data_IF_952723189571
#
_entry.id   IF_952723189571
#
_cell.length_a   1.000
_cell.length_b   1.000
_cell.length_c   1.000
_cell.angle_alpha   90.00
_cell.angle_beta   90.00
_cell.angle_gamma   90.00
#
_symmetry.space_group_name_H-M   'P 1'
#
loop_
_entity.id
_entity.type
_entity.pdbx_description
1 polymer ?
#
# COMPACT_ATOMS: atom_id res chain seq x y z
N UNK A 1 24.95 34.43 -15.93
CA UNK A 1 23.59 35.02 -15.69
C UNK A 1 22.79 34.01 -16.37
N UNK A 2 22.29 33.16 -16.36
CA UNK A 2 21.56 32.18 -16.86
C UNK A 2 20.29 33.10 -17.80
N UNK A 3 20.34 33.55 -18.63
CA UNK A 3 18.72 34.02 -19.37
C UNK A 3 18.64 33.28 -20.24
N UNK A 4 17.29 33.49 -20.20
CA UNK A 4 16.93 32.36 -21.25
C UNK A 4 17.03 33.01 -23.00
N UNK A 5 16.99 32.11 -23.85
CA UNK A 5 17.14 32.72 -24.90
C UNK A 5 16.05 33.46 -25.91
N UNK A 6 16.36 35.17 -26.06
CA UNK A 6 15.09 36.16 -26.54
C UNK A 6 15.92 36.68 -27.52
N UNK A 7 14.81 36.77 -28.49
CA UNK A 7 15.12 37.54 -29.84
C UNK A 7 14.91 36.59 -30.59
N UNK A 8 15.74 36.19 -31.87
CA UNK A 8 15.95 35.72 -33.07
C UNK A 8 16.31 33.84 -32.53
N UNK A 9 16.12 32.66 -33.22
CA UNK A 9 16.42 31.33 -33.41
C UNK A 9 16.92 31.15 -34.63
N UNK A 10 17.63 30.22 -35.10
CA UNK A 10 17.91 29.62 -36.37
C UNK A 10 16.42 29.28 -37.10
N UNK A 11 15.54 29.48 -36.54
CA UNK A 11 14.11 28.82 -37.26
C UNK A 11 13.21 30.52 -37.17
N UNK A 12 13.46 31.15 -36.85
CA UNK A 12 13.48 32.69 -36.99
C UNK A 12 13.02 33.37 -35.55
N UNK A 13 11.84 34.60 -35.14
CA UNK A 13 11.72 35.26 -33.65
C UNK A 13 10.56 34.42 -33.09
N UNK A 14 11.53 34.11 -31.95
CA UNK A 14 11.30 33.02 -30.36
C UNK A 14 9.85 33.69 -29.75
N UNK A 15 8.81 32.83 -29.88
CA UNK A 15 7.39 33.35 -29.83
C UNK A 15 7.05 32.67 -28.28
N UNK A 16 7.88 31.80 -27.84
CA UNK A 16 7.51 30.77 -26.43
C UNK A 16 8.73 30.38 -26.63
N UNK A 17 9.44 30.52 -24.79
CA UNK A 17 10.13 29.72 -24.28
C UNK A 17 10.01 29.20 -22.88
N UNK A 18 10.12 28.01 -22.71
CA UNK A 18 10.25 27.37 -22.04
C UNK A 18 11.37 26.71 -20.98
N UNK A 19 11.60 26.79 -20.03
CA UNK A 19 13.07 25.88 -19.50
C UNK A 19 12.84 24.62 -19.22
N UNK A 20 12.97 23.53 -19.26
CA UNK A 20 12.78 22.29 -19.71
C UNK A 20 13.62 21.35 -18.65
N UNK A 21 14.90 21.68 -18.36
CA UNK A 21 16.01 21.93 -17.51
C UNK A 21 16.79 22.73 -17.78
N UNK A 22 17.87 23.27 -16.67
CA UNK A 22 18.74 24.19 -16.68
C UNK A 22 19.29 24.43 -17.94
N UNK A 23 19.39 25.49 -18.28
CA UNK A 23 19.81 26.19 -19.91
C UNK A 23 19.34 25.33 -20.58
N UNK A 24 18.05 24.54 -20.75
CA UNK A 24 17.67 23.37 -22.05
C UNK A 24 16.24 24.10 -22.21
N UNK A 25 15.89 24.41 -23.09
CA UNK A 25 14.53 25.75 -23.29
C UNK A 25 14.02 24.67 -24.97
N UNK A 26 12.32 24.64 -24.35
CA UNK A 26 11.69 24.35 -25.65
C UNK A 26 11.14 25.27 -26.16
N UNK A 27 11.36 25.85 -26.89
CA UNK A 27 10.76 27.29 -27.92
C UNK A 27 10.00 27.07 -29.27
N UNK A 28 8.85 27.71 -29.72
CA UNK A 28 8.40 28.22 -30.59
C UNK A 28 8.42 29.29 -31.20
N UNK A 29 8.81 28.79 -32.48
CA UNK A 29 9.80 30.36 -33.27
C UNK A 29 9.01 29.93 -34.53
N UNK A 30 8.95 31.79 -34.92
CA UNK A 30 8.01 32.05 -35.80
C UNK A 30 8.78 32.29 -37.18
N UNK A 31 8.91 31.79 -38.55
CA UNK A 31 9.58 32.26 -39.55
C UNK A 31 9.35 33.74 -40.08
N UNK A 32 9.56 34.08 -41.20
CA UNK A 32 9.21 34.98 -42.26
C UNK A 32 8.05 34.81 -43.22
N UNK A 33 7.67 33.42 -43.39
CA UNK A 33 6.23 32.87 -44.12
C UNK A 33 5.31 32.82 -43.18
N UNK A 34 5.34 33.40 -41.52
CA UNK A 34 4.60 33.26 -41.13
C UNK A 34 4.16 31.83 -39.79
N UNK A 35 5.19 30.77 -40.15
CA UNK A 35 4.75 28.94 -39.88
C UNK A 35 5.69 29.48 -38.56
N UNK A 36 5.18 28.39 -37.76
CA UNK A 36 5.65 27.97 -36.63
C UNK A 36 6.42 26.62 -36.53
N UNK A 37 7.51 26.95 -35.81
CA UNK A 37 8.52 25.70 -35.41
C UNK A 37 8.82 25.33 -34.13
N UNK A 38 8.22 24.43 -33.98
CA UNK A 38 8.92 24.15 -32.49
C UNK A 38 10.10 22.73 -32.33
N UNK A 39 11.02 23.51 -31.42
CA UNK A 39 12.33 22.62 -31.32
C UNK A 39 13.18 22.63 -29.33
N UNK A 40 13.95 22.07 -29.73
CA UNK A 40 14.39 22.55 -28.12
C UNK A 40 15.74 23.30 -28.88
N UNK A 41 16.25 23.97 -27.68
CA UNK A 41 17.54 24.66 -27.49
C UNK A 41 18.03 24.86 -26.19
N UNK A 42 19.46 24.44 -26.44
CA UNK A 42 20.33 24.00 -25.34
C UNK A 42 21.62 24.77 -25.35
N UNK A 43 22.02 25.05 -24.24
CA UNK A 43 23.32 25.70 -24.57
C UNK A 43 24.19 24.57 -24.56
N UNK A 44 25.09 24.55 -25.25
CA UNK A 44 26.43 23.63 -25.81
C UNK A 44 26.82 22.84 -24.78
N UNK A 45 27.83 24.23 -23.45
CA UNK A 45 27.99 23.67 -22.46
C UNK A 45 27.10 23.00 -21.60
N UNK A 46 26.47 22.73 -21.30
CA UNK A 46 25.10 22.49 -20.85
C UNK A 46 24.85 21.01 -21.27
N UNK A 47 24.55 20.96 -22.76
CA UNK A 47 24.68 19.51 -23.32
C UNK A 47 25.34 18.79 -23.33
N UNK A 48 26.56 18.99 -23.37
CA UNK A 48 28.28 18.53 -23.94
C UNK A 48 28.02 17.98 -22.56
N UNK A 49 27.68 18.71 -21.26
CA UNK A 49 27.46 18.29 -19.91
C UNK A 49 26.35 17.17 -19.12
N UNK A 50 25.19 17.47 -19.53
CA UNK A 50 23.56 16.98 -19.44
C UNK A 50 22.99 16.34 -20.22
N UNK A 51 23.76 15.68 -21.81
CA UNK A 51 23.13 14.83 -22.78
C UNK A 51 24.00 14.00 -23.06
N UNK A 52 23.76 12.89 -24.30
CA UNK A 52 24.68 12.03 -24.49
C UNK A 52 25.17 12.53 -25.44
N UNK A 53 26.57 12.18 -25.94
CA UNK A 53 27.57 12.38 -26.88
C UNK A 53 26.78 12.08 -28.25
N UNK A 54 25.93 11.82 -28.54
CA UNK A 54 24.62 10.92 -29.67
C UNK A 54 23.94 12.47 -30.07
N UNK A 55 23.33 12.59 -28.73
CA UNK A 55 22.40 13.75 -28.51
C UNK A 55 22.75 15.33 -28.96
N UNK A 56 24.22 15.20 -28.73
CA UNK A 56 24.92 16.47 -28.98
C UNK A 56 25.13 16.47 -30.15
N UNK A 57 25.50 15.49 -30.96
CA UNK A 57 25.81 14.83 -32.79
C UNK A 57 24.97 15.51 -33.79
N UNK A 58 23.86 15.10 -33.09
CA UNK A 58 22.09 15.31 -33.53
C UNK A 58 21.76 16.90 -34.03
N UNK A 59 22.31 17.41 -32.95
CA UNK A 59 22.23 19.02 -33.27
C UNK A 59 22.58 20.14 -34.67
N UNK A 60 22.12 20.72 -34.45
CA UNK A 60 22.80 21.58 -35.24
C UNK A 60 23.56 23.02 -34.47
N UNK A 61 24.53 23.23 -34.92
CA UNK A 61 24.95 24.27 -33.57
C UNK A 61 24.88 25.65 -34.57
N UNK A 62 24.45 26.93 -33.96
CA UNK A 62 24.56 27.98 -34.09
C UNK A 62 25.50 28.66 -32.82
N UNK A 63 26.44 29.70 -33.07
CA UNK A 63 27.21 30.25 -31.51
C UNK A 63 27.21 29.15 -30.60
N UNK A 64 26.70 29.86 -28.93
CA UNK A 64 26.70 28.48 -28.02
C UNK A 64 25.69 27.93 -27.75
N UNK A 65 24.68 27.57 -28.78
CA UNK A 65 23.67 26.88 -28.57
C UNK A 65 23.45 25.88 -29.73
N UNK A 66 22.87 24.88 -29.38
CA UNK A 66 22.62 23.46 -29.79
C UNK A 66 21.33 23.27 -30.05
N UNK A 67 20.49 23.36 -31.28
CA UNK A 67 19.29 23.15 -31.95
C UNK A 67 19.02 21.91 -32.28
N UNK A 68 17.65 21.46 -31.51
CA UNK A 68 16.75 20.12 -32.01
C UNK A 68 15.18 20.64 -32.99
N UNK A 69 15.71 20.52 -34.33
CA UNK A 69 14.15 20.46 -34.71
C UNK A 69 13.19 19.84 -34.28
N UNK A 70 12.08 19.56 -35.18
CA UNK A 70 10.85 18.55 -34.62
C UNK A 70 11.10 17.01 -34.98
N UNK A 71 12.15 16.80 -35.76
CA UNK A 71 12.68 15.46 -35.81
C UNK A 71 13.50 14.93 -34.82
N UNK A 72 14.37 16.10 -34.05
CA UNK A 72 15.66 15.30 -33.12
C UNK A 72 15.01 15.82 -31.67
N UNK A 73 14.17 16.62 -31.16
CA UNK A 73 13.86 17.69 -29.94
C UNK A 73 13.72 16.26 -28.98
N UNK A 74 12.71 14.75 -29.75
CA UNK A 74 12.46 14.18 -28.34
C UNK A 74 13.34 13.75 -27.98
N UNK A 75 14.99 13.35 -28.45
CA UNK A 75 16.13 12.67 -27.87
C UNK A 75 16.46 13.34 -26.55
N UNK A 76 16.52 15.00 -26.74
CA UNK A 76 17.32 15.89 -25.47
C UNK A 76 15.89 15.60 -24.66
N UNK A 77 14.71 15.63 -25.04
CA UNK A 77 13.50 15.58 -23.86
C UNK A 77 13.67 14.36 -23.27
N UNK A 78 13.59 13.01 -24.07
CA UNK A 78 14.08 12.09 -23.54
C UNK A 78 14.68 11.86 -22.50
N UNK A 79 16.23 11.82 -22.50
CA UNK A 79 17.41 11.89 -21.67
C UNK A 79 17.25 13.21 -20.53
N UNK A 80 16.30 14.53 -20.68
CA UNK A 80 16.26 15.27 -20.01
C UNK A 80 15.16 14.67 -18.86
N UNK A 81 14.38 13.99 -19.33
CA UNK A 81 13.41 13.13 -18.54
C UNK A 81 13.79 11.73 -17.69
N UNK A 82 14.78 11.33 -18.34
CA UNK A 82 15.38 10.34 -17.83
C UNK A 82 16.16 10.89 -16.77
N UNK A 83 17.04 11.78 -16.82
CA UNK A 83 18.00 12.31 -15.41
C UNK A 83 16.69 12.88 -14.51
N UNK A 84 15.82 13.46 -14.62
CA UNK A 84 14.51 13.92 -13.78
C UNK A 84 13.91 12.45 -12.73
N UNK A 85 13.38 11.65 -13.77
CA UNK A 85 13.30 10.81 -12.97
C UNK A 85 14.42 10.03 -12.00
N UNK A 86 15.68 9.71 -12.42
CA UNK A 86 16.51 9.35 -11.38
C UNK A 86 17.26 9.82 -10.58
N UNK A 87 16.56 11.72 -10.34
CA UNK A 87 16.85 12.81 -9.20
C UNK A 87 15.66 12.38 -8.72
N UNK A 88 14.25 11.98 -9.03
CA UNK A 88 13.31 12.06 -8.19
C UNK A 88 13.50 10.96 -7.37
N UNK A 89 14.01 10.04 -7.83
CA UNK A 89 14.06 8.38 -7.69
C UNK A 89 15.24 8.58 -6.04
N UNK A 90 16.60 9.81 -6.38
CA UNK A 90 17.41 9.74 -5.23
C UNK A 90 16.03 10.62 -3.91
N UNK A 91 15.72 11.84 -4.49
CA UNK A 91 15.05 12.52 -3.69
C UNK A 91 14.06 11.13 -2.79
N UNK A 92 13.28 10.56 -3.50
CA UNK A 92 12.37 9.34 -2.76
C UNK A 92 13.16 8.69 -1.79
N UNK A 93 14.32 8.19 -2.29
CA UNK A 93 14.99 7.55 -1.52
C UNK A 93 15.22 7.95 -0.32
N UNK A 94 15.65 9.18 0.02
CA UNK A 94 16.53 10.27 0.52
C UNK A 94 15.01 10.56 1.72
N UNK A 95 13.73 10.89 1.26
CA UNK A 95 12.88 11.25 1.99
C UNK A 95 12.00 10.06 2.53
N UNK A 96 12.22 9.16 1.72
CA UNK A 96 12.39 7.49 2.49
C UNK A 96 13.18 7.46 3.91
N UNK A 97 14.91 7.23 3.52
CA UNK A 97 15.66 7.25 4.69
C UNK A 97 15.04 8.34 6.15
N UNK A 98 14.85 9.62 5.25
CA UNK A 98 14.53 10.89 6.69
C UNK A 98 13.15 9.89 7.53
N UNK A 99 12.37 9.78 6.62
CA UNK A 99 10.80 8.90 7.15
C UNK A 99 11.17 7.94 8.18
N UNK A 100 12.43 6.89 7.89
CA UNK A 100 12.64 5.61 8.75
C UNK A 100 13.79 6.38 10.07
N UNK A 101 14.34 7.07 9.46
CA UNK A 101 15.32 7.41 10.17
C UNK A 101 14.39 8.43 11.84
N UNK A 102 12.90 9.19 11.18
CA UNK A 102 12.10 9.73 12.33
C UNK A 102 11.49 8.89 13.13
N UNK A 103 11.18 7.61 12.32
CA UNK A 103 10.25 6.27 12.93
C UNK A 103 11.63 5.58 13.98
N UNK A 104 12.23 5.35 13.63
CA UNK A 104 13.62 4.97 14.50
C UNK A 104 14.41 5.39 15.48
N UNK A 105 14.08 7.08 15.51
CA UNK A 105 14.42 7.99 16.93
C UNK A 105 13.35 7.88 18.05
N UNK A 106 12.32 7.79 17.50
CA UNK A 106 11.05 7.20 18.07
C UNK A 106 10.27 8.43 18.62
N UNK A 107 10.76 9.52 18.21
CA UNK A 107 10.28 10.93 17.82
C UNK A 107 8.79 11.51 16.75
N UNK A 108 8.01 10.30 16.95
CA UNK A 108 6.87 9.53 16.27
C UNK A 108 5.87 9.22 16.99
N UNK A 109 5.75 9.97 17.90
CA UNK A 109 4.18 9.37 18.92
C UNK A 109 3.08 9.94 18.10
N UNK A 110 2.68 8.59 16.98
CA UNK A 110 1.80 8.35 16.23
C UNK A 110 0.27 8.97 17.20
N UNK A 111 0.39 8.58 18.59
CA UNK A 111 -0.72 9.61 19.01
C UNK A 111 -0.80 10.91 19.08
N UNK A 112 0.37 11.42 19.18
CA UNK A 112 0.79 13.08 19.52
C UNK A 112 0.53 13.74 18.08
N UNK A 113 0.77 13.00 16.71
CA UNK A 113 0.22 13.69 15.40
C UNK A 113 -0.81 13.85 15.43
N UNK A 114 -1.41 12.52 15.39
CA UNK A 114 -2.94 12.11 14.62
C UNK A 114 -3.90 12.53 15.62
N UNK A 115 -3.79 12.87 17.39
CA UNK A 115 -4.43 12.89 18.52
C UNK A 115 -4.89 11.67 18.82
N UNK A 116 -5.99 11.23 19.71
CA UNK A 116 -6.58 10.35 20.20
C UNK A 116 -7.82 9.73 19.41
N UNK A 117 -7.91 8.68 18.74
CA UNK A 117 -9.26 8.22 18.31
C UNK A 117 -9.97 8.18 18.84
N UNK A 118 -11.23 8.60 18.70
CA UNK A 118 -12.57 7.37 19.51
C UNK A 118 -12.87 6.42 19.05
N UNK A 119 -13.00 5.60 20.47
CA UNK A 119 -12.96 4.41 20.10
C UNK A 119 -14.96 3.83 19.33
N UNK A 120 -14.41 3.04 18.22
CA UNK A 120 -16.10 2.99 17.67
C UNK A 120 -16.93 2.38 18.27
N UNK A 121 -18.46 2.87 17.86
CA UNK A 121 -19.66 2.53 18.64
C UNK A 121 -20.61 2.03 18.11
N UNK A 122 -20.27 2.32 16.76
CA UNK A 122 -21.63 1.34 16.10
C UNK A 122 -20.27 0.25 14.69
N UNK A 123 -20.75 -1.21 14.60
CA UNK A 123 -20.54 -1.43 12.81
C UNK A 123 -21.04 -0.83 12.12
N UNK A 124 -20.69 -1.62 11.21
CA UNK A 124 -21.68 -1.72 9.66
C UNK A 124 -23.15 -2.72 10.21
N UNK A 125 -23.68 -3.60 11.14
CA UNK A 125 -23.97 -4.57 11.73
C UNK A 125 -25.08 -4.27 12.40
N UNK A 126 -24.75 -3.11 13.34
CA UNK A 126 -25.50 -2.89 14.61
C UNK A 126 -24.51 -1.91 15.65
N UNK A 127 -25.05 -2.10 16.98
CA UNK A 127 -24.16 -1.26 18.19
C UNK A 127 -22.97 -2.20 18.66
N UNK A 128 -21.92 -1.69 18.82
CA UNK A 128 -20.96 -2.43 19.36
C UNK A 128 -21.40 -2.73 21.04
N UNK A 129 -21.50 -4.15 20.93
CA UNK A 129 -21.77 -4.44 22.48
C UNK A 129 -20.29 -4.87 23.88
N UNK A 130 -19.07 -5.08 22.72
CA UNK A 130 -17.94 -5.09 23.74
C UNK A 130 -16.92 -4.59 22.65
N UNK A 131 -15.48 -4.61 22.97
CA UNK A 131 -14.20 -4.23 22.14
C UNK A 131 -13.04 -4.08 23.17
N UNK A 132 -11.95 -4.96 22.41
CA UNK A 132 -10.76 -5.40 22.93
C UNK A 132 -9.74 -4.00 22.12
N UNK A 133 -9.55 -2.89 22.72
CA UNK A 133 -8.18 -2.24 22.63
C UNK A 133 -7.28 -2.41 22.51
N UNK A 134 -6.46 -2.88 21.62
CA UNK A 134 -5.14 -2.93 21.00
C UNK A 134 -4.35 -1.97 20.50
N UNK A 135 -4.28 -0.98 20.59
CA UNK A 135 -3.89 0.30 20.24
C UNK A 135 -5.06 1.65 19.46
N UNK A 136 -4.15 3.03 20.03
CA UNK A 136 -4.86 4.07 19.61
C UNK A 136 -5.15 3.79 18.02
N UNK A 137 -6.60 3.76 17.89
CA UNK A 137 -6.86 3.97 16.75
C UNK A 137 -7.29 2.21 15.68
N UNK A 138 -7.04 0.76 16.39
CA UNK A 138 -7.17 -0.57 16.62
C UNK A 138 -7.65 -1.52 17.74
N UNK A 139 -9.06 -1.56 16.73
CA UNK A 139 -9.71 -2.35 17.66
C UNK A 139 -10.09 -3.90 17.47
N UNK A 140 -10.23 -4.72 18.38
CA UNK A 140 -11.54 -5.84 17.72
C UNK A 140 -13.28 -5.56 18.78
N UNK A 141 -13.83 -5.30 17.91
CA UNK A 141 -15.33 -4.88 18.21
C UNK A 141 -15.95 -6.03 18.00
N UNK A 142 -17.24 -6.53 18.78
CA UNK A 142 -18.34 -7.52 19.13
C UNK A 142 -19.58 -6.77 19.01
N UNK A 143 -20.55 -7.12 17.60
CA UNK A 143 -21.38 -6.96 17.32
C UNK A 143 -22.61 -7.94 17.98
N UNK A 144 -23.62 -7.93 17.41
CA UNK A 144 -24.54 -8.94 18.06
C UNK A 144 -24.87 -10.06 17.52
N UNK A 145 -23.81 -9.90 16.51
CA UNK A 145 -23.83 -11.00 14.89
C UNK A 145 -21.94 -11.47 15.12
N UNK A 146 -21.24 -10.91 15.08
CA UNK A 146 -19.79 -11.46 14.92
C UNK A 146 -18.37 -10.78 15.29
N UNK A 147 -17.50 -11.09 15.84
CA UNK A 147 -16.41 -9.80 16.19
C UNK A 147 -15.28 -9.77 14.70
N UNK A 148 -15.19 -8.50 14.73
CA UNK A 148 -14.24 -7.91 13.59
C UNK A 148 -13.54 -7.24 14.34
N UNK A 149 -12.28 -7.10 13.47
CA UNK A 149 -11.05 -6.17 13.43
C UNK A 149 -11.39 -4.73 12.76
N UNK A 150 -11.47 -3.93 13.92
CA UNK A 150 -11.72 -2.32 13.76
C UNK A 150 -10.06 -1.06 13.34
N UNK A 151 -10.14 -0.71 12.28
CA UNK A 151 -8.99 0.28 11.80
C UNK A 151 -9.68 1.66 11.49
N UNK A 152 -9.14 2.32 12.35
CA UNK A 152 -9.18 4.06 12.18
C UNK A 152 -8.60 4.29 11.12
N UNK A 153 -9.38 5.53 10.12
CA UNK A 153 -8.88 6.18 8.85
C UNK A 153 -7.61 6.67 8.99
N UNK A 154 -7.36 7.35 9.99
CA UNK A 154 -5.99 7.66 9.82
C UNK A 154 -4.98 6.83 10.61
N UNK A 155 -4.86 5.60 10.38
CA UNK A 155 -4.47 4.43 10.20
C UNK A 155 -3.86 4.23 9.40
N UNK A 156 -5.14 3.96 9.03
CA UNK A 156 -5.17 3.26 7.13
C UNK A 156 -4.45 3.90 6.63
N UNK A 157 -4.62 5.39 6.53
CA UNK A 157 -4.51 6.65 5.35
C UNK A 157 -2.86 6.12 5.53
N UNK A 158 -2.04 6.02 6.41
CA UNK A 158 -1.06 6.25 6.80
C UNK A 158 -0.26 4.92 6.46
N UNK A 159 -0.65 4.07 7.03
CA UNK A 159 0.21 2.73 7.28
C UNK A 159 -0.23 1.27 6.66
N UNK A 160 -1.13 1.60 5.83
CA UNK A 160 -2.14 0.43 4.87
C UNK A 160 -2.25 1.18 3.43
N UNK A 161 -1.89 0.06 2.62
CA UNK A 161 -2.08 0.16 1.17
C UNK A 161 -3.37 0.45 1.22
N UNK A 162 -3.57 1.00 -0.97
CA UNK A 162 -5.10 1.25 -0.75
C UNK A 162 -5.78 -0.03 -0.99
N UNK A 163 -5.29 -0.96 -1.62
CA UNK A 163 -5.65 -2.07 -1.94
C UNK A 163 -6.23 -3.06 -0.58
N UNK A 164 -5.50 -2.64 0.77
CA UNK A 164 -6.32 -3.21 2.03
C UNK A 164 -7.30 -2.45 2.36
N UNK A 165 -7.20 -1.22 2.24
CA UNK A 165 -8.88 -0.58 2.81
C UNK A 165 -9.69 -0.56 1.61
N UNK A 166 -9.64 -1.78 0.06
CA UNK A 166 -10.67 -2.01 -0.57
C UNK A 166 -11.57 -3.29 0.39
N UNK A 167 -10.92 -4.31 0.84
CA UNK A 167 -11.60 -5.35 2.02
C UNK A 167 -12.22 -4.93 2.73
N UNK A 168 -12.43 -3.37 3.62
CA UNK A 168 -12.94 -2.91 4.57
C UNK A 168 -14.10 -2.35 4.33
N UNK A 169 -15.31 -2.90 5.26
CA UNK A 169 -16.22 -2.26 5.45
C UNK A 169 -16.47 -0.61 6.13
N UNK A 170 -16.21 0.67 5.62
CA UNK A 170 -16.46 1.46 6.48
C UNK A 170 -18.01 1.85 6.80
N UNK A 171 -17.76 2.40 8.26
CA UNK A 171 -18.75 2.84 8.92
C UNK A 171 -18.14 4.01 10.01
N UNK A 172 -18.79 4.93 10.09
CA UNK A 172 -17.78 6.49 10.68
C UNK A 172 -16.82 6.44 10.31
N UNK A 173 -15.76 7.01 10.90
CA UNK A 173 -13.96 7.06 10.95
C UNK A 173 -13.36 5.38 10.94
N UNK A 174 -13.93 4.58 10.77
CA UNK A 174 -13.60 2.93 10.90
C UNK A 174 -13.83 1.86 9.58
N UNK A 175 -12.73 1.42 9.15
CA UNK A 175 -12.65 0.13 8.73
C UNK A 175 -13.18 -0.99 9.36
N UNK A 176 -14.39 -1.71 9.10
CA UNK A 176 -14.50 -3.24 10.14
C UNK A 176 -13.98 -4.76 9.06
N UNK A 177 -13.63 -4.89 9.32
CA UNK A 177 -12.60 -6.39 8.63
C UNK A 177 -13.62 -7.74 9.25
N UNK A 178 -13.63 -8.44 8.93
CA UNK A 178 -14.23 -9.88 9.48
C UNK A 178 -13.24 -10.28 9.88
N UNK A 179 -13.36 -11.56 10.48
CA UNK A 179 -12.31 -12.16 10.74
C UNK A 179 -10.69 -12.87 10.30
N UNK A 180 -11.78 -13.15 9.21
CA UNK A 180 -10.72 -13.36 7.92
C UNK A 180 -10.25 -12.53 7.29
N UNK A 181 -10.57 -11.69 6.98
CA UNK A 181 -10.33 -10.27 6.32
C UNK A 181 -9.24 -9.75 7.43
N UNK A 182 -9.40 -9.75 8.50
CA UNK A 182 -8.62 -9.02 8.88
C UNK A 182 -6.59 -9.53 9.05
N UNK A 183 -6.53 -10.72 8.45
CA UNK A 183 -5.41 -11.10 7.73
C UNK A 183 -4.83 -9.67 7.39
N UNK A 184 -5.43 -9.36 6.43
CA UNK A 184 -5.29 -7.97 5.24
C UNK A 184 -4.37 -7.36 6.38
N UNK A 185 -5.04 -6.32 7.02
CA UNK A 185 -4.53 -5.11 7.65
C UNK A 185 -3.57 -5.85 8.72
N UNK A 186 -4.12 -7.05 9.05
CA UNK A 186 -2.38 -7.73 10.37
C UNK A 186 -1.61 -7.92 9.86
N UNK A 187 -1.18 -8.33 8.47
CA UNK A 187 -0.28 -8.26 7.66
C UNK A 187 0.72 -6.53 7.31
N UNK A 188 0.04 -5.91 6.71
CA UNK A 188 0.86 -4.67 6.69
C UNK A 188 1.11 -3.97 8.16
N UNK A 189 0.32 -4.06 9.07
CA UNK A 189 0.25 -3.61 10.70
C UNK A 189 1.37 -4.18 11.33
N UNK A 190 1.55 -5.77 11.38
CA UNK A 190 2.16 -6.51 12.32
C UNK A 190 3.80 -5.73 12.42
N UNK A 191 4.42 -5.14 11.09
CA UNK A 191 5.71 -4.83 11.42
C UNK A 191 5.94 -3.24 11.43
N UNK A 192 4.86 -2.39 11.76
CA UNK A 192 4.88 -1.61 11.99
C UNK A 192 4.05 -1.06 13.76
N UNK A 193 3.52 -1.94 14.11
CA UNK A 193 3.00 -2.02 15.65
C UNK A 193 3.18 -3.31 16.40
N UNK A 194 3.91 -3.44 17.12
CA UNK A 194 4.33 -4.34 17.91
C UNK A 194 2.97 -5.23 18.72
N UNK A 195 1.62 -4.16 18.86
CA UNK A 195 0.69 -4.62 19.32
C UNK A 195 -0.38 -5.58 18.48
N UNK A 196 -0.12 -5.43 17.41
CA UNK A 196 -0.56 -5.87 15.91
C UNK A 196 -0.09 -7.24 15.68
N UNK A 197 1.58 -7.75 16.14
CA UNK A 197 2.12 -8.74 15.50
C UNK A 197 2.09 -9.19 16.59
N UNK A 198 2.18 -8.92 17.93
CA UNK A 198 1.38 -9.89 19.51
C UNK A 198 0.12 -10.39 19.05
N UNK A 199 -0.52 -10.38 18.35
CA UNK A 199 -2.35 -11.04 18.04
C UNK A 199 -1.88 -11.97 17.21
N UNK A 200 -0.74 -12.21 16.07
CA UNK A 200 -1.02 -12.86 15.24
C UNK A 200 0.04 -14.47 16.39
N UNK A 201 -0.98 -15.29 16.13
CA UNK A 201 -0.33 -16.94 16.90
C UNK A 201 0.50 -18.01 15.79
N UNK A 202 0.14 -17.66 14.51
CA UNK A 202 0.97 -18.73 13.32
C UNK A 202 0.79 -17.14 12.16
N UNK A 203 2.21 -16.80 12.02
CA UNK A 203 2.42 -16.40 10.52
C UNK A 203 2.16 -17.15 9.38
N UNK A 204 2.36 -18.58 9.71
CA UNK A 204 2.15 -19.70 8.54
C UNK A 204 0.59 -19.41 8.13
N UNK A 205 -0.04 -19.58 9.02
CA UNK A 205 -1.95 -19.34 8.99
C UNK A 205 -2.15 -18.40 8.39
N UNK A 206 -1.91 -17.07 8.92
CA UNK A 206 -1.77 -15.72 8.23
C UNK A 206 -1.71 -15.79 6.82
N UNK A 207 -0.45 -16.50 5.99
CA UNK A 207 0.12 -16.52 4.82
C UNK A 207 -1.03 -16.98 4.31
N UNK A 208 -1.27 -18.35 4.50
CA UNK A 208 -1.67 -19.20 3.80
C UNK A 208 -3.13 -18.86 3.73
N UNK A 209 -4.00 -17.97 4.61
CA UNK A 209 -5.48 -17.40 4.65
C UNK A 209 -5.15 -16.28 3.06
N UNK A 210 -4.03 -15.46 3.46
CA UNK A 210 -4.22 -14.47 2.58
C UNK A 210 -3.81 -14.66 0.87
N UNK A 211 -3.11 -15.82 0.50
CA UNK A 211 -3.07 -16.54 -0.47
C UNK A 211 -4.42 -17.02 -0.94
N UNK A 212 -4.90 -18.03 -0.15
CA UNK A 212 -6.05 -18.91 -0.16
C UNK A 212 -7.47 -18.15 -0.50
N UNK A 213 -8.06 -17.09 0.22
CA UNK A 213 -8.67 -16.23 0.21
C UNK A 213 -8.71 -14.60 -0.06
N UNK A 214 -7.79 -14.43 -0.44
CA UNK A 214 -7.05 -13.42 -1.06
C UNK A 214 -5.97 -12.77 -2.24
N UNK A 215 -6.22 -13.95 -2.99
CA UNK A 215 -5.33 -14.48 -4.00
C UNK A 215 -4.75 -12.37 -4.79
N UNK A 216 -5.81 -12.07 -5.32
CA UNK A 216 -6.07 -10.59 -5.77
C UNK A 216 -4.82 -9.95 -5.24
N UNK A 217 -5.29 -9.72 -3.85
CA UNK A 217 -4.43 -8.93 -2.58
C UNK A 217 -3.08 -8.98 -2.83
N UNK A 218 -2.96 -10.35 -2.27
CA UNK A 218 -1.26 -10.98 -2.38
C UNK A 218 -0.40 -11.02 -3.62
N UNK A 219 -1.14 -11.09 -4.56
CA UNK A 219 -0.74 -10.63 -6.23
C UNK A 219 0.20 -8.86 -6.22
N UNK A 220 -1.37 -7.97 -5.95
CA UNK A 220 -0.72 -6.96 -5.90
C UNK A 220 -0.40 -6.35 -5.01
N UNK A 221 -0.04 -6.82 -3.77
CA UNK A 221 0.70 -6.74 -2.56
C UNK A 221 2.32 -6.84 -2.61
N UNK A 222 2.48 -7.97 -3.59
CA UNK A 222 3.91 -9.02 -3.78
C UNK A 222 4.23 -7.86 -4.93
N UNK A 223 4.07 -7.75 -5.83
CA UNK A 223 4.33 -6.49 -6.59
C UNK A 223 4.51 -5.44 -6.38
N UNK A 224 4.38 -5.06 -5.45
CA UNK A 224 4.43 -3.61 -5.11
C UNK A 224 5.56 -3.42 -3.82
N UNK A 225 5.64 -5.00 -3.16
CA UNK A 225 6.93 -4.64 -2.01
C UNK A 225 8.24 -5.59 -2.77
N UNK A 226 9.32 -5.07 -2.03
CA UNK A 226 10.72 -5.89 -1.84
C UNK A 226 10.67 -7.18 -1.29
N UNK A 227 11.44 -7.95 -2.08
CA UNK A 227 11.62 -9.57 -1.77
C UNK A 227 11.62 -9.59 -0.42
N UNK A 228 12.18 -9.51 0.36
CA UNK A 228 12.12 -9.54 1.85
C UNK A 228 10.79 -9.61 2.07
N UNK A 229 9.63 -9.16 2.06
CA UNK A 229 8.68 -8.39 2.75
C UNK A 229 7.32 -9.08 2.07
N UNK A 230 7.33 -9.87 0.78
CA UNK A 230 6.39 -10.35 -0.02
C UNK A 230 5.85 -11.50 0.71
N UNK A 231 4.60 -11.61 0.60
CA UNK A 231 4.29 -13.00 1.28
C UNK A 231 4.50 -14.35 0.53
N UNK A 232 4.72 -15.31 1.38
CA UNK A 232 5.45 -16.31 0.89
C UNK A 232 4.66 -17.33 0.76
N UNK A 233 4.98 -18.45 0.03
CA UNK A 233 3.77 -19.86 -0.31
C UNK A 233 3.88 -20.56 0.95
N UNK A 234 3.08 -21.01 1.68
CA UNK A 234 3.06 -21.55 2.54
C UNK A 234 1.82 -22.58 2.34
N UNK A 235 2.37 -23.86 3.24
CA UNK A 235 1.00 -25.12 2.96
C UNK A 235 0.90 -25.09 4.64
N UNK A 236 -0.33 -24.13 4.96
CA UNK A 236 -0.83 -24.31 6.13
C UNK A 236 -2.30 -23.64 6.41
N UNK A 237 -3.04 -24.67 7.20
CA UNK A 237 -4.26 -24.33 7.16
C UNK A 237 -4.59 -22.20 7.34
N UNK A 238 -5.87 -22.51 6.81
CA UNK A 238 -6.30 -21.18 6.55
C UNK A 238 -7.01 -20.83 7.70
N UNK A 239 -7.26 -19.63 8.48
CA UNK A 239 -8.35 -18.76 9.60
C UNK A 239 -7.65 -19.39 10.54
N UNK A 240 -6.63 -19.97 11.13
CA UNK A 240 -5.90 -20.37 12.03
C UNK A 240 -4.61 -19.09 12.62
N UNK A 241 -4.56 -18.00 12.46
CA UNK A 241 -3.41 -16.96 12.55
C UNK A 241 -3.79 -16.07 14.32
N UNK A 242 -5.45 -16.09 14.79
CA UNK A 242 -5.40 -15.71 16.36
C UNK A 242 -5.73 -17.03 17.05
N UNK A 243 -5.81 -16.13 18.27
CA UNK A 243 -5.85 -16.84 19.56
C UNK A 243 -7.72 -17.29 19.28
N UNK A 244 -8.11 -16.48 19.10
CA UNK A 244 -9.42 -16.65 19.35
C UNK A 244 -10.03 -18.05 18.12
N UNK A 245 -9.51 -17.83 16.43
CA UNK A 245 -9.62 -18.73 16.20
C UNK A 245 -9.50 -20.09 16.48
N UNK A 246 -8.44 -20.34 16.83
CA UNK A 246 -8.04 -21.49 17.59
C UNK A 246 -9.00 -21.90 18.99
N UNK A 247 -9.15 -20.90 19.44
CA UNK A 247 -10.44 -21.83 20.42
C UNK A 247 -11.82 -22.01 19.89
N UNK A 248 -12.41 -21.34 18.75
CA UNK A 248 -13.47 -21.41 18.25
C UNK A 248 -13.46 -23.12 17.29
N UNK A 249 -12.07 -23.45 16.61
CA UNK A 249 -12.26 -24.81 16.23
C UNK A 249 -12.20 -26.01 17.49
N UNK A 250 -11.72 -25.50 18.17
CA UNK A 250 -11.71 -26.66 19.45
C UNK A 250 -13.10 -26.81 20.27
N UNK A 251 -13.94 -25.81 20.21
CA UNK A 251 -14.99 -25.86 20.85
C UNK A 251 -16.32 -26.47 20.09
N UNK A 252 -15.97 -26.23 18.41
CA UNK A 252 -16.61 -26.86 17.44
C UNK A 252 -16.17 -28.57 17.34
N UNK A 253 -14.96 -28.77 17.93
CA UNK A 253 -14.29 -30.23 18.16
C UNK A 253 -15.28 -31.08 19.11
N UNK A 254 -15.05 -30.32 20.19
CA UNK A 254 -15.79 -30.84 21.47
C UNK A 254 -17.26 -31.02 21.33
N UNK A 255 -18.07 -30.15 20.36
CA UNK A 255 -19.49 -30.43 19.97
C UNK A 255 -19.64 -31.35 19.45
N UNK A 256 -18.93 -31.88 18.25
CA UNK A 256 -19.15 -33.19 17.51
C UNK A 256 -18.43 -34.12 18.43
N UNK A 257 -17.90 -34.31 19.38
CA UNK A 257 -17.27 -36.01 19.97
C UNK A 257 -18.22 -35.54 21.48
N UNK A 258 -20.02 -35.23 21.75
CA UNK A 258 -20.54 -35.43 22.67
C UNK A 258 -21.40 -36.70 22.43
N UNK A 259 -20.52 -38.00 23.13
CA UNK A 259 -20.84 -39.12 22.79
C UNK A 259 -21.99 -39.79 22.93
N UNK A 260 -22.45 -40.77 21.86
CA UNK A 260 -23.76 -41.19 21.92
C UNK A 260 -23.70 -42.20 22.87
N UNK A 261 -24.80 -41.91 23.98
CA UNK A 261 -24.86 -42.94 25.36
C UNK A 261 -24.70 -44.56 24.49
N UNK A 262 -23.41 -45.20 24.82
CA UNK A 262 -24.01 -46.54 24.76
C UNK A 262 -24.51 -47.18 25.88
N UNK A 263 -25.78 -47.46 25.30
CA UNK A 263 -26.80 -48.05 26.23
C UNK A 263 -25.99 -50.09 26.13
N UNK A 264 -25.50 -50.25 27.02
CA UNK A 264 -24.55 -51.51 27.71
C UNK A 264 -25.18 -50.93 29.75
N UNK A 265 -26.29 -51.30 29.78
CA UNK A 265 -26.52 -51.63 31.27
C UNK A 265 -27.36 -52.59 31.46
N UNK A 266 -26.09 -53.68 31.67
CA UNK A 266 -26.73 -54.96 32.08
C UNK A 266 -27.58 -55.25 33.22
N UNK A 267 -28.53 -56.26 33.62
CA UNK A 267 -29.32 -56.83 34.59
C UNK A 267 -30.09 -56.23 36.15
N UNK A 268 -31.31 -56.20 35.79
CA UNK A 268 -31.37 -56.17 37.53
C UNK A 268 -33.07 -56.88 37.99
N UNK A 269 -33.38 -57.90 37.67
CA UNK A 269 -35.00 -58.61 37.92
C UNK A 269 -35.72 -57.64 38.68
N UNK A 270 -37.17 -57.76 37.87
CA UNK A 270 -38.49 -57.43 39.17
C UNK A 270 -39.27 -58.84 39.01
N UNK A 271 -39.55 -59.40 39.82
CA UNK A 271 -40.79 -60.64 39.59
C UNK A 271 -42.23 -59.56 39.95
N UNK A 272 -42.96 -59.78 39.32
CA UNK A 272 -44.51 -59.56 39.75
C UNK A 272 -45.20 -61.10 39.95
N UNK A 273 -45.93 -61.12 40.96
CA UNK A 273 -46.75 -62.12 40.84
C UNK A 273 -48.15 -61.33 41.37
N UNK A 274 -48.87 -61.57 40.12
CA UNK A 274 -50.39 -61.83 39.92
C UNK A 274 -51.13 -62.90 40.45
N UNK A 275 -51.81 -62.90 41.48
CA UNK A 275 -52.42 -63.18 42.70
C UNK A 275 -53.89 -63.11 41.68
N UNK A 276 -54.84 -63.80 41.10
CA UNK A 276 -55.71 -64.07 40.97
C UNK A 276 -57.14 -65.19 41.03
N UNK A 277 -58.57 -65.23 41.32
CA UNK A 277 -58.90 -66.01 42.45
C UNK A 277 -59.12 -67.61 42.35
#
# INVERSE_FOLDING_TARGET
MNQPPQGESIWGTINTCTEIALNIYMIIARDADGIEHTGIMARKETAEKNLSAKAVRMAEQDGDWLYYDENTKDIPMFEVLQRKMAACKRVETAVMEQMEEIKRNGRLNLTDYFGECNPPMETPQGGVVDRLHIRNGIYFTQDDHEMKFAVHEAVADNFMSPIATEFGQKQGEYLFYDMTASAIPLNELKNVFDETEALIVSEDSLYATLKNRFEGYTVEYNACMPEEYRIPEVNAPDSLFLAVQLEQVKDMEKQEVSPAITAEEEYGEQVDYGVEP
#
